data_IF_473048091064
#
_entry.id   IF_473048091064
#
_cell.length_a   1.000
_cell.length_b   1.000
_cell.length_c   1.000
_cell.angle_alpha   90.00
_cell.angle_beta   90.00
_cell.angle_gamma   90.00
#
_symmetry.space_group_name_H-M   'P 1'
#
loop_
_entity.id
_entity.type
_entity.pdbx_description
1 polymer ?
#
# COMPACT_ATOMS: atom_id res chain seq x y z
N UNK A 1 47.33 78.48 -15.95
CA UNK A 1 46.39 77.63 -16.86
C UNK A 1 46.45 76.25 -16.06
N UNK A 2 45.04 75.69 -15.73
CA UNK A 2 44.69 74.53 -15.34
C UNK A 2 45.50 73.27 -15.91
N UNK A 3 45.65 71.88 -15.76
CA UNK A 3 45.14 71.31 -14.11
C UNK A 3 45.54 69.75 -14.74
N UNK A 4 46.12 68.74 -13.89
CA UNK A 4 45.87 67.88 -13.18
C UNK A 4 45.94 66.73 -14.53
N UNK A 5 45.97 65.15 -14.24
CA UNK A 5 45.96 64.61 -13.25
C UNK A 5 46.81 62.74 -13.62
N UNK A 6 47.73 62.27 -12.61
CA UNK A 6 47.24 60.97 -12.95
C UNK A 6 46.21 60.23 -12.90
N UNK A 7 46.27 58.85 -13.90
CA UNK A 7 45.41 57.69 -14.12
C UNK A 7 45.44 56.65 -14.19
N UNK A 8 45.87 55.75 -12.99
CA UNK A 8 45.88 54.75 -12.75
C UNK A 8 44.10 54.11 -12.64
N UNK A 9 43.89 53.70 -13.96
CA UNK A 9 42.46 53.88 -13.39
C UNK A 9 42.12 52.14 -13.72
N UNK A 10 41.58 51.60 -12.32
CA UNK A 10 40.52 50.74 -11.73
C UNK A 10 40.12 49.92 -13.00
N UNK A 11 40.68 49.43 -13.97
CA UNK A 11 40.28 47.89 -14.80
C UNK A 11 40.63 46.23 -14.65
N UNK A 12 41.81 46.78 -13.62
CA UNK A 12 42.49 45.54 -12.84
C UNK A 12 41.86 44.82 -11.98
N UNK A 13 40.91 45.75 -10.74
CA UNK A 13 40.50 44.95 -9.72
C UNK A 13 39.24 44.64 -10.01
N UNK A 14 38.49 45.28 -11.00
CA UNK A 14 37.24 44.85 -11.17
C UNK A 14 36.87 43.34 -11.73
N UNK A 15 37.78 42.80 -12.47
CA UNK A 15 37.52 41.58 -13.11
C UNK A 15 38.13 40.32 -12.24
N UNK A 16 38.56 40.70 -11.15
CA UNK A 16 39.07 39.47 -9.87
C UNK A 16 37.80 39.27 -9.48
N UNK A 17 37.36 40.38 -9.21
CA UNK A 17 36.15 40.39 -8.16
C UNK A 17 34.74 39.48 -8.88
N UNK A 18 34.80 39.56 -9.93
CA UNK A 18 33.53 38.83 -10.98
C UNK A 18 33.97 37.55 -10.73
N UNK A 19 35.04 37.16 -11.00
CA UNK A 19 35.72 35.71 -11.23
C UNK A 19 35.29 34.93 -10.05
N UNK A 20 35.60 35.52 -8.14
CA UNK A 20 35.23 34.70 -7.16
C UNK A 20 33.69 34.85 -7.02
N UNK A 21 32.90 36.03 -7.48
CA UNK A 21 31.61 35.88 -6.94
C UNK A 21 31.15 34.36 -7.53
N UNK A 22 31.51 34.02 -8.47
CA UNK A 22 31.12 32.71 -9.48
C UNK A 22 31.53 31.43 -9.01
N UNK A 23 32.32 31.55 -8.60
CA UNK A 23 32.97 30.40 -7.76
C UNK A 23 32.01 30.23 -5.99
N UNK A 24 31.41 30.65 -5.79
CA UNK A 24 30.87 30.70 -4.70
C UNK A 24 29.66 29.79 -4.85
N UNK A 25 29.07 29.98 -6.32
CA UNK A 25 27.90 28.84 -6.54
C UNK A 25 27.39 27.75 -6.93
N UNK A 26 29.24 26.80 -6.54
CA UNK A 26 29.05 25.41 -6.80
C UNK A 26 29.37 24.96 -5.39
N UNK A 27 29.58 25.48 -4.04
CA UNK A 27 29.53 24.65 -2.94
C UNK A 27 27.64 24.47 -2.50
N UNK A 28 27.05 24.21 -3.21
CA UNK A 28 25.92 22.92 -2.81
C UNK A 28 26.35 22.07 -1.91
N UNK A 29 25.81 22.66 -0.57
CA UNK A 29 26.46 21.74 0.84
C UNK A 29 25.95 19.99 0.37
N UNK A 30 26.11 19.61 -0.59
CA UNK A 30 25.45 17.92 -0.86
C UNK A 30 25.45 16.79 0.51
N UNK A 31 25.70 17.69 1.83
CA UNK A 31 25.27 16.54 3.04
C UNK A 31 24.30 17.11 3.71
N UNK A 32 23.10 17.40 3.32
CA UNK A 32 21.82 18.33 4.34
C UNK A 32 21.22 17.12 4.63
N UNK A 33 20.62 15.84 4.56
CA UNK A 33 19.78 14.93 4.69
C UNK A 33 20.15 13.42 4.53
N UNK A 34 21.35 13.10 4.98
CA UNK A 34 21.74 11.88 5.30
C UNK A 34 21.54 10.78 6.07
N UNK A 35 20.71 11.39 7.43
CA UNK A 35 20.39 10.51 8.46
C UNK A 35 18.34 10.48 7.92
N UNK A 36 17.78 11.67 7.59
CA UNK A 36 16.32 11.65 6.51
C UNK A 36 16.73 10.68 5.51
N UNK A 37 17.28 10.27 4.50
CA UNK A 37 17.52 8.97 3.87
C UNK A 37 17.33 8.27 4.38
N UNK A 38 17.89 7.67 5.20
CA UNK A 38 18.21 6.41 5.79
C UNK A 38 16.77 6.09 6.77
N UNK A 39 16.38 7.24 6.94
CA UNK A 39 14.80 7.04 7.68
C UNK A 39 13.99 6.69 6.58
N UNK A 40 13.92 7.22 5.60
CA UNK A 40 13.08 7.20 4.09
C UNK A 40 13.62 5.38 3.98
N UNK A 41 14.92 4.82 4.24
CA UNK A 41 15.17 3.94 3.18
C UNK A 41 14.58 2.46 4.37
N UNK A 42 14.76 3.08 5.68
CA UNK A 42 13.65 1.91 6.36
C UNK A 42 12.45 1.68 6.23
N UNK A 43 11.34 2.62 5.72
CA UNK A 43 10.36 2.50 5.31
C UNK A 43 9.98 1.91 4.48
N UNK A 44 10.97 2.00 3.15
CA UNK A 44 11.21 1.30 1.62
C UNK A 44 11.18 -0.11 2.30
N UNK A 45 12.06 -0.33 2.94
CA UNK A 45 12.84 -1.87 3.52
C UNK A 45 11.43 -2.41 4.10
N UNK A 46 10.56 -1.77 4.72
CA UNK A 46 9.24 -2.15 5.63
C UNK A 46 7.97 -2.32 4.89
N UNK A 47 7.90 -1.47 3.65
CA UNK A 47 6.99 -1.73 2.62
C UNK A 47 7.18 -2.95 1.71
N UNK A 48 8.31 -3.18 1.60
CA UNK A 48 8.99 -4.42 0.62
C UNK A 48 8.62 -5.85 1.54
N UNK A 49 9.18 -5.42 2.67
CA UNK A 49 8.86 -7.19 3.82
C UNK A 49 7.03 -7.11 3.93
N UNK A 50 6.71 -5.74 4.00
CA UNK A 50 5.17 -6.31 3.89
C UNK A 50 4.11 -6.79 2.37
N UNK A 51 5.09 -6.42 1.36
CA UNK A 51 4.46 -7.22 -0.02
C UNK A 51 4.89 -8.29 -0.05
N UNK A 52 6.39 -8.76 0.42
CA UNK A 52 6.58 -10.11 0.36
C UNK A 52 5.93 -11.06 1.33
N UNK A 53 5.34 -10.62 2.59
CA UNK A 53 4.57 -11.43 3.40
C UNK A 53 2.91 -11.50 3.07
N UNK A 54 2.55 -10.61 2.28
CA UNK A 54 1.07 -10.40 1.82
C UNK A 54 0.85 -11.08 0.89
N UNK A 55 1.17 -12.44 0.71
CA UNK A 55 1.30 -13.37 0.19
C UNK A 55 0.17 -14.11 0.50
N UNK A 56 -1.03 -14.38 -0.59
CA UNK A 56 -2.33 -14.57 -0.53
C UNK A 56 -2.81 -15.11 -1.85
N UNK A 57 -3.72 -16.28 -1.90
CA UNK A 57 -4.08 -16.63 -3.01
C UNK A 57 -5.71 -15.79 -3.18
N UNK A 58 -5.22 -14.80 -3.57
CA UNK A 58 -6.58 -13.99 -3.64
C UNK A 58 -7.86 -14.83 -4.54
N UNK A 59 -7.50 -14.98 -5.59
CA UNK A 59 -8.04 -16.59 -6.88
C UNK A 59 -9.14 -17.34 -6.08
N UNK A 60 -8.20 -17.62 -5.28
CA UNK A 60 -9.28 -19.32 -4.47
C UNK A 60 -10.29 -18.62 -3.39
N UNK A 61 -9.63 -17.59 -3.02
CA UNK A 61 -11.27 -16.54 -2.01
C UNK A 61 -12.20 -16.01 -2.92
N UNK A 62 -11.85 -15.78 -3.68
CA UNK A 62 -12.72 -15.05 -5.44
C UNK A 62 -13.58 -16.36 -5.89
N UNK A 63 -13.13 -17.58 -5.83
CA UNK A 63 -13.64 -18.70 -6.47
C UNK A 63 -14.86 -19.18 -5.38
N UNK A 64 -14.30 -19.45 -3.86
CA UNK A 64 -15.07 -19.84 -2.76
C UNK A 64 -16.41 -18.40 -3.15
N UNK A 65 -16.54 -17.24 -3.24
CA UNK A 65 -17.55 -16.39 -3.74
C UNK A 65 -17.93 -16.91 -3.99
N UNK A 66 -17.70 -17.43 -5.67
CA UNK A 66 -18.75 -17.63 -6.89
C UNK A 66 -19.12 -18.73 -6.53
N UNK A 67 -18.87 -19.71 -5.98
CA UNK A 67 -19.31 -21.18 -5.47
C UNK A 67 -20.45 -21.01 -4.66
N UNK A 68 -19.78 -20.14 -3.52
CA UNK A 68 -21.12 -20.15 -2.55
C UNK A 68 -22.21 -19.51 -3.23
N UNK A 69 -22.07 -18.41 -3.19
CA UNK A 69 -23.39 -17.59 -4.91
C UNK A 69 -23.44 -18.67 -5.84
N UNK A 70 -23.26 -19.64 -6.23
CA UNK A 70 -23.85 -20.35 -7.14
C UNK A 70 -24.77 -21.47 -6.16
N UNK A 71 -24.15 -22.20 -5.26
CA UNK A 71 -24.74 -23.33 -4.27
C UNK A 71 -26.63 -22.68 -3.94
N UNK A 72 -26.25 -21.48 -3.45
CA UNK A 72 -27.49 -20.78 -2.81
C UNK A 72 -28.61 -20.40 -3.74
N UNK A 73 -27.90 -20.12 -5.53
CA UNK A 73 -29.44 -19.82 -6.01
C UNK A 73 -30.11 -21.13 -6.79
N UNK A 74 -28.87 -21.99 -6.44
CA UNK A 74 -29.31 -23.78 -6.91
C UNK A 74 -30.32 -24.16 -5.55
N UNK A 75 -30.22 -23.93 -4.57
CA UNK A 75 -31.08 -23.95 -3.88
C UNK A 75 -32.42 -23.34 -3.38
N UNK A 76 -32.12 -21.78 -3.80
CA UNK A 76 -33.33 -20.70 -3.72
C UNK A 76 -34.36 -21.30 -5.14
N UNK A 77 -33.60 -21.56 -6.13
CA UNK A 77 -34.27 -22.33 -7.55
C UNK A 77 -34.84 -23.62 -7.43
N UNK A 78 -34.11 -24.26 -7.55
CA UNK A 78 -34.11 -25.90 -7.50
C UNK A 78 -35.10 -26.98 -6.66
N UNK A 79 -34.90 -26.21 -5.23
CA UNK A 79 -34.85 -27.03 -4.46
C UNK A 79 -37.00 -27.17 -4.27
N UNK A 80 -37.30 -28.39 -4.46
CA UNK A 80 -38.46 -28.71 -4.31
C UNK A 80 -39.17 -29.37 -2.82
N UNK A 81 -38.39 -29.22 -2.06
CA UNK A 81 -38.91 -30.02 -1.02
C UNK A 81 -38.52 -29.21 0.26
N UNK A 82 -39.84 -29.60 1.30
CA UNK A 82 -39.40 -28.69 3.08
C UNK A 82 -38.10 -28.64 3.19
N UNK A 83 -37.81 -27.77 3.25
CA UNK A 83 -36.14 -27.74 3.68
C UNK A 83 -36.30 -27.97 5.16
N UNK A 84 -35.23 -28.84 5.48
CA UNK A 84 -34.96 -29.23 6.87
C UNK A 84 -34.12 -28.35 7.68
N UNK A 85 -34.29 -28.16 9.19
CA UNK A 85 -33.84 -26.82 9.74
C UNK A 85 -32.22 -26.65 9.50
N UNK A 86 -31.70 -28.10 9.38
CA UNK A 86 -30.59 -28.22 9.87
C UNK A 86 -29.55 -27.99 8.71
N UNK A 87 -30.15 -28.04 7.34
CA UNK A 87 -29.84 -27.78 6.12
C UNK A 87 -29.92 -26.16 5.44
N UNK A 88 -31.24 -25.31 6.54
CA UNK A 88 -31.45 -23.48 6.44
C UNK A 88 -30.25 -23.11 7.25
N UNK A 89 -30.15 -24.12 8.18
CA UNK A 89 -28.56 -23.14 9.17
C UNK A 89 -27.64 -23.13 8.70
N UNK A 90 -27.16 -24.72 7.47
CA UNK A 90 -25.81 -24.67 6.94
C UNK A 90 -25.75 -23.37 5.59
N UNK A 91 -26.84 -23.44 5.03
CA UNK A 91 -27.03 -22.22 4.14
C UNK A 91 -27.31 -20.91 4.71
N UNK A 92 -27.62 -20.55 5.91
CA UNK A 92 -27.48 -19.39 6.44
C UNK A 92 -26.02 -18.98 6.63
N UNK A 93 -25.27 -19.75 7.73
CA UNK A 93 -24.17 -20.07 7.62
C UNK A 93 -22.99 -19.63 6.67
N UNK A 94 -22.91 -20.64 5.06
CA UNK A 94 -22.72 -20.22 3.86
C UNK A 94 -22.56 -18.74 3.28
N UNK A 95 -23.92 -18.41 3.79
CA UNK A 95 -24.32 -16.80 3.36
C UNK A 95 -22.94 -16.07 4.03
N UNK A 96 -22.96 -16.26 4.89
CA UNK A 96 -22.48 -15.65 6.26
C UNK A 96 -21.06 -15.24 5.98
N UNK A 97 -20.57 -16.93 5.48
CA UNK A 97 -18.93 -16.91 5.01
C UNK A 97 -18.54 -16.30 3.73
N UNK A 98 -19.68 -16.17 2.74
CA UNK A 98 -19.89 -15.74 1.38
C UNK A 98 -19.59 -13.93 1.92
N UNK A 99 -20.35 -13.48 3.31
CA UNK A 99 -20.23 -12.04 3.41
C UNK A 99 -18.62 -12.10 3.99
N UNK A 100 -17.99 -12.92 5.05
CA UNK A 100 -16.64 -12.53 5.36
C UNK A 100 -15.76 -12.58 3.92
N UNK A 101 -16.02 -13.41 3.12
CA UNK A 101 -14.74 -13.33 1.75
C UNK A 101 -15.29 -12.22 1.21
N UNK A 102 -16.13 -11.56 0.48
CA UNK A 102 -16.16 -10.76 -0.09
C UNK A 102 -15.92 -9.38 0.60
N UNK A 103 -15.75 -8.82 1.94
CA UNK A 103 -15.22 -7.98 2.49
C UNK A 103 -13.66 -8.13 3.04
N UNK A 104 -13.23 -9.77 3.13
CA UNK A 104 -12.11 -9.21 3.20
C UNK A 104 -11.16 -9.47 1.93
N UNK A 105 -12.00 -9.86 0.67
CA UNK A 105 -11.41 -9.70 -0.65
C UNK A 105 -11.57 -8.40 -1.00
N UNK A 106 -11.94 -7.59 -0.81
CA UNK A 106 -12.07 -6.07 -1.30
C UNK A 106 -11.35 -5.21 -0.39
N UNK A 107 -11.46 -5.59 1.56
CA UNK A 107 -9.96 -4.99 2.05
C UNK A 107 -8.40 -5.68 1.05
N UNK A 108 -8.19 -6.64 0.62
CA UNK A 108 -7.25 -6.97 -0.07
C UNK A 108 -6.77 -6.38 -0.65
N UNK A 109 -7.44 -6.20 -1.79
CA UNK A 109 -7.40 -5.35 -3.01
C UNK A 109 -7.17 -3.69 -2.84
N UNK A 110 -7.53 -3.67 -1.49
CA UNK A 110 -7.53 -1.99 -1.04
C UNK A 110 -6.37 -1.67 -0.59
N UNK A 111 -5.61 -2.83 0.30
CA UNK A 111 -4.32 -3.15 1.14
C UNK A 111 -3.23 -2.80 0.06
N UNK A 112 -3.75 -3.58 -1.40
CA UNK A 112 -2.19 -3.03 -2.66
C UNK A 112 -2.21 -2.32 -3.46
N UNK A 113 -3.49 -1.55 -3.39
CA UNK A 113 -3.70 0.08 -3.76
C UNK A 113 -2.83 0.38 -2.58
N UNK A 114 -2.92 0.70 -1.29
CA UNK A 114 -1.78 1.26 -0.31
C UNK A 114 -0.90 0.95 -0.24
N UNK A 115 -0.46 -0.18 -0.53
CA UNK A 115 0.83 -0.69 -0.83
C UNK A 115 1.70 0.20 -2.24
N UNK A 116 0.48 -0.06 -3.08
CA UNK A 116 1.49 1.26 -4.24
C UNK A 116 1.22 1.86 -4.49
N UNK A 117 0.68 2.52 -2.87
CA UNK A 117 0.37 4.35 -2.71
C UNK A 117 1.73 4.85 -2.15
N UNK A 118 1.77 4.36 -1.31
CA UNK A 118 2.96 4.20 -0.09
C UNK A 118 3.97 3.83 -0.81
N UNK A 119 4.58 2.99 -1.56
CA UNK A 119 5.70 2.93 -2.36
C UNK A 119 5.95 4.36 -3.09
N UNK A 120 5.17 4.79 -3.67
CA UNK A 120 4.95 6.18 -4.85
C UNK A 120 5.32 7.39 -4.13
N UNK A 121 4.79 7.62 -2.96
CA UNK A 121 4.84 8.65 -1.54
C UNK A 121 6.32 8.54 -1.00
N UNK A 122 6.82 6.87 -0.79
CA UNK A 122 8.45 7.44 -0.28
C UNK A 122 9.32 7.72 -1.09
N UNK A 123 8.93 6.45 -2.39
CA UNK A 123 10.03 7.25 -3.54
C UNK A 123 10.29 8.64 -3.73
N UNK A 124 9.20 9.47 -3.84
CA UNK A 124 9.03 10.77 -4.19
C UNK A 124 9.60 11.79 -2.83
N UNK A 125 9.29 11.03 -1.90
CA UNK A 125 10.23 11.59 -0.51
C UNK A 125 11.77 11.60 -0.71
N UNK A 126 11.47 10.69 -1.09
CA UNK A 126 13.24 10.15 -1.41
C UNK A 126 14.02 10.64 -2.62
N UNK A 127 13.41 11.24 -3.64
CA UNK A 127 13.48 12.27 -4.72
C UNK A 127 13.83 13.73 -4.13
N UNK A 128 12.99 13.92 -3.42
CA UNK A 128 13.05 15.28 -2.65
C UNK A 128 13.96 15.39 -1.72
N UNK A 129 14.31 14.75 -1.00
CA UNK A 129 15.85 14.54 -0.14
C UNK A 129 17.13 14.70 -1.15
N UNK A 130 16.93 13.89 -1.70
CA UNK A 130 18.32 14.09 -2.88
C UNK A 130 18.35 14.98 -3.20
N UNK A 131 17.32 15.59 -3.98
CA UNK A 131 17.41 17.07 -4.56
C UNK A 131 17.16 18.06 -3.84
N UNK A 132 17.66 17.99 -2.41
CA UNK A 132 17.54 18.86 -1.67
C UNK A 132 16.13 19.84 -1.71
N UNK A 133 15.01 19.69 -2.03
CA UNK A 133 13.63 20.26 -2.89
C UNK A 133 12.50 20.51 -1.90
N UNK A 134 12.75 20.25 -0.47
CA UNK A 134 12.39 20.01 0.97
C UNK A 134 13.01 20.24 1.94
N UNK A 135 12.12 20.98 2.87
CA UNK A 135 12.40 21.76 4.14
C UNK A 135 12.82 20.53 5.23
N UNK A 136 13.07 20.54 6.36
CA UNK A 136 13.15 20.00 7.78
C UNK A 136 12.16 19.52 8.08
N UNK A 137 11.02 20.45 8.38
CA UNK A 137 9.82 20.99 8.85
C UNK A 137 8.86 19.92 7.96
N UNK A 138 9.03 19.96 6.56
CA UNK A 138 8.30 19.48 5.99
C UNK A 138 8.48 17.63 5.63
N UNK A 139 9.60 17.44 5.90
CA UNK A 139 10.27 16.46 5.72
C UNK A 139 9.97 15.41 7.27
N UNK A 140 9.75 15.81 8.36
CA UNK A 140 8.85 15.41 9.67
C UNK A 140 7.58 15.28 9.35
N UNK A 141 7.04 16.12 8.70
CA UNK A 141 5.62 16.34 8.70
C UNK A 141 5.22 14.99 7.77
N UNK A 142 5.82 14.88 6.65
CA UNK A 142 5.43 13.68 5.74
C UNK A 142 6.01 12.24 6.13
N UNK A 143 7.34 12.31 6.67
CA UNK A 143 7.72 11.10 7.68
C UNK A 143 6.48 10.52 8.60
N UNK A 144 5.74 11.42 9.70
CA UNK A 144 5.21 10.88 10.61
C UNK A 144 3.75 10.41 9.99
N UNK A 145 3.29 10.45 8.85
CA UNK A 145 2.33 10.64 8.18
C UNK A 145 2.06 9.20 7.36
N UNK A 146 3.70 8.86 6.63
CA UNK A 146 3.51 7.52 5.93
C UNK A 146 4.33 6.74 6.94
N UNK A 147 4.66 7.35 7.99
CA UNK A 147 5.42 5.61 8.74
C UNK A 147 3.79 4.98 9.29
N UNK A 148 2.95 6.08 9.58
CA UNK A 148 1.73 5.66 10.69
C UNK A 148 0.79 4.90 9.93
N UNK A 149 1.04 5.11 8.02
CA UNK A 149 -0.15 4.84 7.28
C UNK A 149 0.40 3.57 7.05
N UNK A 150 1.97 3.21 6.67
CA UNK A 150 2.64 1.77 6.63
C UNK A 150 2.64 1.18 7.67
N UNK A 151 2.59 1.50 8.91
CA UNK A 151 2.01 0.73 10.40
C UNK A 151 0.30 -0.20 10.19
N UNK A 152 -0.11 0.87 10.11
CA UNK A 152 -1.71 0.77 9.51
C UNK A 152 -1.59 -0.78 8.82
N UNK A 153 -0.93 -0.31 7.71
CA UNK A 153 -1.17 -1.04 6.23
C UNK A 153 -0.28 -2.56 6.91
N UNK A 154 0.97 -2.44 7.50
CA UNK A 154 1.14 -3.86 7.95
C UNK A 154 0.10 -4.82 8.98
N UNK A 155 -0.25 -3.79 9.89
CA UNK A 155 -1.97 -4.75 10.35
C UNK A 155 -2.57 -5.22 9.72
N UNK A 156 -3.07 -3.93 8.68
CA UNK A 156 -4.71 -4.29 7.64
C UNK A 156 -4.24 -5.71 6.95
N UNK A 157 -3.01 -5.55 6.67
CA UNK A 157 -2.37 -7.10 5.59
C UNK A 157 -2.45 -8.26 6.30
N UNK A 158 -1.90 -8.55 7.58
CA UNK A 158 -2.00 -9.31 8.68
C UNK A 158 -3.55 -10.03 8.84
N UNK A 159 -3.76 -9.15 8.86
CA UNK A 159 -5.74 -9.41 9.50
C UNK A 159 -5.96 -9.99 8.70
N UNK A 160 -6.51 -9.22 7.10
CA UNK A 160 -7.10 -9.90 5.99
C UNK A 160 -6.40 -11.36 5.92
N UNK A 161 -5.08 -11.40 5.31
CA UNK A 161 -4.35 -12.88 5.29
C UNK A 161 -4.95 -13.79 6.61
N UNK A 162 -5.04 -13.68 8.14
CA UNK A 162 -4.81 -14.47 9.13
C UNK A 162 -7.15 -14.78 8.89
N UNK A 163 -7.95 -13.50 8.33
CA UNK A 163 -8.85 -13.67 8.46
C UNK A 163 -9.29 -14.79 7.39
N UNK A 164 -9.38 -14.87 6.49
CA UNK A 164 -9.23 -15.32 5.19
C UNK A 164 -8.99 -16.66 5.15
N UNK A 165 -7.85 -16.94 5.92
CA UNK A 165 -7.59 -18.51 6.36
C UNK A 165 -8.51 -19.38 7.49
N UNK A 166 -8.14 -18.53 8.55
CA UNK A 166 -9.45 -19.24 9.95
C UNK A 166 -10.23 -19.82 9.39
N UNK A 167 -11.52 -18.97 8.23
CA UNK A 167 -12.71 -19.52 7.96
C UNK A 167 -12.48 -20.53 6.83
N UNK A 168 -11.35 -20.79 6.64
CA UNK A 168 -11.43 -22.56 5.57
C UNK A 168 -11.74 -24.04 5.50
N UNK A 169 -11.92 -24.16 7.28
CA UNK A 169 -12.07 -25.58 7.31
C UNK A 169 -13.46 -25.55 7.74
N UNK A 170 -14.34 -24.36 8.21
CA UNK A 170 -15.66 -24.22 8.21
C UNK A 170 -16.57 -23.88 6.91
N UNK A 171 -15.71 -23.31 6.19
CA UNK A 171 -16.07 -23.51 4.16
C UNK A 171 -15.79 -24.92 4.03
N UNK A 172 -14.91 -25.40 3.91
CA UNK A 172 -14.78 -26.98 3.96
C UNK A 172 -15.53 -28.13 4.86
N UNK A 173 -16.61 -27.71 5.55
CA UNK A 173 -17.29 -28.52 6.42
C UNK A 173 -18.21 -28.53 5.59
N UNK A 174 -18.58 -26.85 5.37
CA UNK A 174 -20.36 -26.97 4.96
C UNK A 174 -20.78 -26.81 3.50
N UNK A 175 -19.30 -26.37 2.69
CA UNK A 175 -19.08 -26.96 1.16
C UNK A 175 -19.46 -28.44 1.23
N UNK A 176 -19.14 -29.00 1.59
CA UNK A 176 -18.90 -30.59 1.79
C UNK A 176 -20.32 -31.05 2.18
N UNK A 177 -20.86 -30.58 3.24
CA UNK A 177 -22.14 -31.17 3.75
C UNK A 177 -23.16 -30.85 2.08
N UNK A 178 -23.33 -29.45 1.78
CA UNK A 178 -24.37 -29.07 0.68
C UNK A 178 -23.47 -29.72 -0.77
N UNK A 179 -22.50 -30.42 -0.83
CA UNK A 179 -22.17 -30.60 -2.49
C UNK A 179 -22.95 -32.01 -2.40
N UNK A 180 -23.35 -32.79 -1.15
CA UNK A 180 -24.31 -34.38 -1.16
C UNK A 180 -25.66 -33.87 -1.40
N UNK A 181 -26.21 -32.43 -0.84
CA UNK A 181 -27.31 -31.55 -1.09
C UNK A 181 -27.61 -31.61 -2.43
N UNK A 182 -26.72 -30.84 -3.20
CA UNK A 182 -26.39 -30.31 -4.18
C UNK A 182 -26.35 -31.15 -5.73
N UNK A 183 -26.00 -32.62 -5.24
CA UNK A 183 -25.89 -33.61 -6.13
C UNK A 183 -27.03 -34.39 -6.43
N UNK A 184 -28.85 -34.17 -4.78
CA UNK A 184 -29.96 -34.69 -5.19
C UNK A 184 -30.54 -33.14 -6.07
N UNK A 185 -30.09 -31.96 -5.91
CA UNK A 185 -31.06 -31.16 -6.88
C UNK A 185 -30.99 -30.90 -8.40
N UNK A 186 -28.98 -31.54 -8.21
CA UNK A 186 -28.16 -31.32 -10.09
C UNK A 186 -28.94 -32.68 -10.25
N UNK A 187 -29.41 -32.63 -11.51
CA UNK A 187 -29.20 -34.67 -12.24
C UNK A 187 -28.62 -34.94 -13.05
#
# INVERSE_FOLDING_TARGET
>A
MFNKNNSYSSKGCIMLILGFALLLTFSSCKSSFSDEIKHVDGLEITLLDNKENFDVDIELFKSRITYIERSLRTFSNDYAHTMPLELGNQLSKFKGLKKIYIKRVGQYENNIKEQSELERQITALKKDLLNASISKEEFLAYVKTESLDIDRLVISTNEVKKSLYEIESEYTRISKELEEELARITP
#
